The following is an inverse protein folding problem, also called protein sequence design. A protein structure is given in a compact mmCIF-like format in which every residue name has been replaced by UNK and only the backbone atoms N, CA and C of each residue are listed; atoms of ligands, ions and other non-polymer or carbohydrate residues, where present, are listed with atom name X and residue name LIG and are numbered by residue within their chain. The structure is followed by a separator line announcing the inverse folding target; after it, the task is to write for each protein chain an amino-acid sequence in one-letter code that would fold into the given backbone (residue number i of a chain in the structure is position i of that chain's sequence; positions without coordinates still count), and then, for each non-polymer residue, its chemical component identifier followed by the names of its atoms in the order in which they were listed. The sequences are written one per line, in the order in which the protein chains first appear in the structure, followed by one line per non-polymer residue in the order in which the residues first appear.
data_IF_615792305218
#
_entry.id   IF_615792305218
#
_cell.length_a   1.000
_cell.length_b   1.000
_cell.length_c   1.000
_cell.angle_alpha   90.00
_cell.angle_beta   90.00
_cell.angle_gamma   90.00
#
_symmetry.space_group_name_H-M   'P 1'
#
loop_
_entity.id
_entity.type
_entity.pdbx_description
1 polymer ?
#
# COMPACT_ATOMS: atom_id res chain seq x y z
N UNK A 1 -21.81 -23.38 77.11
CA UNK A 1 -22.34 -23.57 78.44
C UNK A 1 -22.35 -23.07 79.61
N UNK A 2 -23.61 -22.83 79.68
CA UNK A 2 -24.00 -22.04 81.21
C UNK A 2 -25.47 -22.46 81.77
N UNK A 3 -25.26 -23.85 82.83
CA UNK A 3 -26.58 -24.21 83.02
C UNK A 3 -26.71 -23.89 84.46
N UNK A 4 -27.83 -23.61 84.23
CA UNK A 4 -28.79 -22.96 85.42
C UNK A 4 -29.41 -24.48 85.68
N UNK A 5 -29.64 -24.98 87.48
CA UNK A 5 -30.19 -25.40 88.17
C UNK A 5 -31.82 -24.84 88.04
N UNK A 6 -32.97 -25.62 88.14
CA UNK A 6 -33.82 -25.59 89.16
C UNK A 6 -33.76 -26.58 90.26
N UNK A 7 -33.81 -26.38 91.32
CA UNK A 7 -34.43 -27.40 93.10
C UNK A 7 -36.17 -27.78 92.34
N UNK A 8 -36.43 -29.23 92.60
CA UNK A 8 -37.66 -29.30 92.87
C UNK A 8 -37.67 -29.90 94.55
N UNK A 9 -39.01 -29.45 94.89
CA UNK A 9 -39.25 -29.77 96.50
C UNK A 9 -39.47 -31.05 96.75
N UNK A 10 -40.06 -32.23 97.78
CA UNK A 10 -40.46 -33.38 97.74
C UNK A 10 -40.94 -33.15 99.82
N UNK A 11 -42.39 -33.03 99.63
CA UNK A 11 -42.99 -33.16 101.17
C UNK A 11 -44.36 -33.99 100.68
N UNK A 12 -45.31 -34.74 101.38
CA UNK A 12 -45.29 -35.65 102.47
C UNK A 12 -46.08 -36.91 102.36
N UNK A 13 -45.66 -37.85 102.82
CA UNK A 13 -46.47 -39.23 102.89
C UNK A 13 -47.38 -39.39 104.15
N UNK A 14 -48.20 -39.18 104.90
CA UNK A 14 -48.56 -39.70 105.88
C UNK A 14 -49.25 -40.97 106.50
N UNK A 15 -49.03 -42.17 107.13
CA UNK A 15 -49.95 -42.86 107.02
C UNK A 15 -50.28 -43.31 108.83
N UNK A 16 -51.74 -43.83 109.12
CA UNK A 16 -52.31 -43.75 109.92
C UNK A 16 -52.39 -44.74 111.07
N UNK A 17 -52.68 -44.62 112.14
CA UNK A 17 -52.96 -46.02 113.61
C UNK A 17 -53.63 -45.31 114.14
N UNK A 18 -54.79 -45.22 115.08
CA UNK A 18 -55.34 -45.98 115.95
C UNK A 18 -54.86 -46.35 117.28
N UNK A 19 -55.46 -46.64 118.29
CA UNK A 19 -57.15 -46.83 118.46
C UNK A 19 -57.33 -46.37 119.88
N UNK A 20 -58.92 -46.35 120.58
CA UNK A 20 -59.98 -46.68 121.50
C UNK A 20 -59.59 -47.07 122.15
N UNK A 21 -60.22 -47.07 123.58
CA UNK A 21 -61.00 -46.55 124.52
C UNK A 21 -61.66 -46.50 125.89
N UNK A 22 -62.43 -46.04 126.85
CA UNK A 22 -62.51 -46.01 127.83
C UNK A 22 -63.47 -46.80 128.28
N UNK A 23 -63.46 -47.52 129.69
CA UNK A 23 -64.13 -46.62 130.94
C UNK A 23 -64.15 -47.04 132.26
N UNK A 24 -64.70 -46.22 133.56
CA UNK A 24 -65.91 -46.66 134.21
C UNK A 24 -65.70 -46.34 135.97
N UNK A 25 -66.16 -45.73 136.90
CA UNK A 25 -66.31 -45.46 137.71
C UNK A 25 -66.48 -46.64 138.93
N UNK A 26 -66.67 -46.61 140.22
CA UNK A 26 -67.91 -47.53 140.50
C UNK A 26 -67.76 -46.64 142.51
N UNK A 27 -69.03 -46.77 142.72
CA UNK A 27 -69.23 -45.86 144.18
C UNK A 27 -70.34 -46.73 145.32
N UNK A 28 -69.87 -46.69 146.18
CA UNK A 28 -70.95 -46.76 147.45
C UNK A 28 -70.60 -47.64 148.84
N UNK A 29 -71.53 -47.24 149.92
CA UNK A 29 -71.50 -47.56 150.86
C UNK A 29 -72.04 -48.50 151.74
N UNK A 30 -72.24 -48.57 153.23
CA UNK A 30 -73.51 -49.47 153.49
C UNK A 30 -73.20 -51.12 154.14
N UNK A 31 -73.17 -51.32 155.06
CA UNK A 31 -73.47 -50.94 156.82
C UNK A 31 -74.94 -51.84 156.95
N UNK A 32 -75.02 -52.80 157.22
CA UNK A 32 -76.29 -52.73 157.63
C UNK A 32 -76.46 -53.33 159.26
N UNK A 33 -77.15 -52.56 159.94
CA UNK A 33 -77.42 -52.65 160.88
C UNK A 33 -79.07 -53.67 161.44
N UNK A 34 -79.11 -55.14 162.12
CA UNK A 34 -80.09 -55.58 162.20
C UNK A 34 -81.50 -55.23 162.66
N UNK A 35 -82.60 -55.41 161.76
CA UNK A 35 -83.67 -55.21 162.37
C UNK A 35 -84.82 -56.36 161.97
N UNK A 36 -85.93 -56.76 162.80
CA UNK A 36 -86.28 -58.00 162.84
C UNK A 36 -87.26 -58.25 161.87
N UNK A 37 -87.34 -58.97 161.14
CA UNK A 37 -88.29 -59.26 159.92
C UNK A 37 -89.07 -59.96 160.17
N UNK A 38 -90.61 -59.82 160.19
CA UNK A 38 -91.39 -60.78 159.61
C UNK A 38 -91.10 -61.78 158.55
N UNK A 39 -91.24 -62.85 158.17
CA UNK A 39 -91.01 -64.13 157.14
C UNK A 39 -92.97 -64.02 156.82
N UNK A 40 -93.29 -64.12 155.53
CA UNK A 40 -95.20 -64.58 155.57
C UNK A 40 -95.40 -65.44 156.18
N UNK A 41 -94.30 -66.35 156.55
CA UNK A 41 -95.10 -67.47 157.75
C UNK A 41 -95.58 -66.69 159.06
N UNK A 42 -94.64 -66.06 159.59
CA UNK A 42 -95.02 -65.03 160.82
C UNK A 42 -96.74 -64.42 160.68
N UNK A 43 -96.62 -63.46 159.31
CA UNK A 43 -97.87 -63.06 159.10
C UNK A 43 -99.20 -63.69 158.83
N UNK A 44 -99.07 -64.83 158.26
CA UNK A 44 -100.01 -65.88 157.69
C UNK A 44 -100.43 -66.61 159.20
N UNK A 45 -99.58 -66.87 160.16
CA UNK A 45 -99.49 -67.50 161.42
C UNK A 45 -100.56 -66.72 162.69
N UNK A 46 -99.96 -64.99 162.48
CA UNK A 46 -100.68 -64.35 162.94
C UNK A 46 -101.81 -63.65 162.92
N UNK A 47 -102.26 -64.37 161.57
CA UNK A 47 -103.57 -63.94 161.17
C UNK A 47 -104.57 -65.03 161.61
N UNK A 48 -103.92 -66.13 161.55
CA UNK A 48 -104.85 -67.50 162.33
C UNK A 48 -105.14 -67.58 163.98
N UNK A 49 -104.66 -66.77 164.07
CA UNK A 49 -104.40 -66.99 165.92
C UNK A 49 -106.05 -66.92 166.68
N UNK A 50 -106.71 -67.72 167.15
CA UNK A 50 -108.27 -67.82 167.47
C UNK A 50 -108.16 -68.19 168.57
N UNK A 51 -109.02 -66.70 169.78
CA UNK A 51 -108.77 -66.42 170.92
C UNK A 51 -109.98 -66.89 171.11
N UNK A 52 -110.30 -68.31 172.13
CA UNK A 52 -111.36 -68.92 173.04
C UNK A 52 -111.65 -67.96 174.48
N UNK A 53 -112.83 -67.85 173.78
CA UNK A 53 -113.94 -67.41 175.62
C UNK A 53 -113.74 -68.00 176.38
N UNK A 54 -113.36 -67.92 177.84
CA UNK A 54 -113.86 -68.96 179.00
C UNK A 54 -113.89 -67.93 179.91
N UNK A 55 -114.83 -68.35 181.01
CA UNK A 55 -115.30 -67.82 182.17
C UNK A 55 -113.71 -67.30 183.40
N UNK A 56 -113.18 -66.43 183.11
CA UNK A 56 -112.22 -65.99 183.66
C UNK A 56 -111.98 -64.62 183.48
N UNK A 57 -111.77 -64.09 185.32
CA UNK A 57 -111.61 -62.77 184.91
C UNK A 57 -111.00 -61.70 183.83
N UNK A 58 -112.05 -60.57 183.47
CA UNK A 58 -112.10 -59.50 182.35
C UNK A 58 -110.83 -59.08 182.24
N UNK A 59 -110.08 -58.87 182.95
CA UNK A 59 -108.59 -58.93 182.85
C UNK A 59 -107.87 -59.33 181.98
N UNK A 60 -107.25 -60.87 182.03
CA UNK A 60 -106.50 -61.84 181.75
C UNK A 60 -106.90 -61.77 179.93
N UNK A 61 -108.20 -61.68 179.40
CA UNK A 61 -108.88 -61.83 178.49
C UNK A 61 -108.43 -60.59 177.89
N UNK A 62 -108.06 -59.47 178.19
CA UNK A 62 -108.01 -57.76 177.96
C UNK A 62 -106.51 -58.04 177.98
N UNK A 63 -105.81 -58.70 177.82
CA UNK A 63 -104.21 -58.70 177.66
C UNK A 63 -103.59 -59.57 176.65
N UNK A 64 -104.47 -60.83 176.60
CA UNK A 64 -104.37 -61.48 175.29
C UNK A 64 -104.68 -60.60 174.21
N UNK A 65 -105.92 -59.90 174.44
CA UNK A 65 -106.39 -59.05 173.00
C UNK A 65 -105.49 -57.53 172.70
N UNK A 66 -105.25 -57.40 173.90
CA UNK A 66 -103.52 -56.45 173.38
C UNK A 66 -102.65 -56.62 173.17
N UNK A 67 -101.98 -57.94 173.19
CA UNK A 67 -100.72 -58.27 172.74
C UNK A 67 -100.71 -58.57 171.71
N UNK A 68 -102.34 -59.09 171.25
CA UNK A 68 -102.47 -59.59 169.93
C UNK A 68 -102.76 -58.12 168.80
N UNK A 69 -103.74 -57.46 169.35
CA UNK A 69 -103.28 -56.18 168.64
C UNK A 69 -102.01 -55.71 168.71
N UNK A 70 -101.09 -55.55 169.39
CA UNK A 70 -99.55 -55.24 169.23
C UNK A 70 -98.62 -55.73 168.52
N UNK A 71 -99.23 -57.21 168.20
CA UNK A 71 -98.12 -58.07 167.26
C UNK A 71 -98.95 -57.59 165.78
N UNK A 72 -100.35 -57.39 165.49
CA UNK A 72 -100.93 -56.75 164.19
C UNK A 72 -100.11 -55.19 164.26
N UNK A 73 -100.17 -54.85 165.15
CA UNK A 73 -99.72 -53.05 164.75
C UNK A 73 -98.09 -53.28 164.50
N UNK A 74 -96.95 -53.95 164.98
CA UNK A 74 -96.27 -54.50 164.62
C UNK A 74 -96.01 -54.97 163.04
N UNK A 75 -96.86 -56.04 162.26
CA UNK A 75 -96.74 -56.43 161.20
C UNK A 75 -97.13 -55.19 159.97
N UNK A 76 -98.19 -54.84 160.09
CA UNK A 76 -98.58 -53.35 159.67
C UNK A 76 -97.59 -52.23 159.61
N UNK A 77 -96.40 -52.08 160.88
CA UNK A 77 -95.81 -51.31 160.71
C UNK A 77 -94.83 -51.64 159.86
N UNK A 78 -94.28 -52.94 159.43
CA UNK A 78 -93.26 -53.80 158.72
C UNK A 78 -93.76 -53.67 157.60
N UNK A 79 -95.12 -54.01 156.57
CA UNK A 79 -95.33 -53.72 155.25
C UNK A 79 -95.45 -52.37 155.07
N UNK A 80 -95.65 -51.28 156.11
CA UNK A 80 -95.36 -50.11 156.02
C UNK A 80 -94.10 -49.71 155.08
N UNK A 81 -92.91 -50.34 156.20
CA UNK A 81 -91.70 -50.17 155.68
C UNK A 81 -91.41 -50.66 154.65
N UNK A 82 -91.81 -51.82 154.12
CA UNK A 82 -91.14 -52.35 152.96
C UNK A 82 -92.06 -52.18 152.18
N UNK A 83 -93.14 -51.31 151.75
CA UNK A 83 -93.55 -50.85 151.25
C UNK A 83 -93.01 -49.72 150.78
N UNK A 84 -92.54 -48.83 151.38
CA UNK A 84 -91.70 -47.08 151.35
C UNK A 84 -90.22 -47.79 150.86
N UNK A 85 -90.02 -49.34 151.12
CA UNK A 85 -89.04 -49.69 150.57
C UNK A 85 -89.23 -49.99 149.19
N UNK A 86 -89.96 -50.53 148.88
CA UNK A 86 -90.28 -50.77 147.52
C UNK A 86 -90.39 -49.57 146.26
N UNK A 87 -91.63 -48.86 147.32
CA UNK A 87 -91.24 -47.59 146.50
C UNK A 87 -90.33 -46.55 146.10
N UNK A 88 -89.30 -46.22 147.37
CA UNK A 88 -88.08 -45.98 147.08
C UNK A 88 -87.18 -46.41 146.19
N UNK A 89 -87.02 -47.86 145.95
CA UNK A 89 -86.58 -48.36 144.97
C UNK A 89 -87.29 -48.76 143.47
N UNK A 90 -88.42 -48.63 143.63
CA UNK A 90 -89.39 -48.25 142.70
C UNK A 90 -88.94 -47.05 141.54
N UNK A 91 -88.83 -45.59 142.69
CA UNK A 91 -88.37 -44.37 141.81
C UNK A 91 -87.02 -44.39 141.93
N UNK A 92 -86.01 -44.98 142.37
CA UNK A 92 -84.66 -45.06 142.07
C UNK A 92 -83.76 -46.09 140.43
N UNK A 93 -84.90 -47.10 140.90
CA UNK A 93 -85.10 -48.19 139.69
C UNK A 93 -85.60 -47.20 138.38
N UNK A 94 -86.63 -45.85 138.37
CA UNK A 94 -87.08 -45.28 137.23
C UNK A 94 -86.04 -44.18 137.14
N UNK A 95 -85.70 -43.37 138.01
CA UNK A 95 -84.80 -42.29 137.90
C UNK A 95 -83.05 -42.86 137.12
N UNK A 96 -82.60 -44.34 137.47
CA UNK A 96 -82.03 -44.94 136.87
C UNK A 96 -82.57 -45.11 135.24
N UNK A 97 -83.56 -45.49 135.04
CA UNK A 97 -84.32 -45.91 133.59
C UNK A 97 -84.26 -45.05 132.63
N UNK A 98 -84.61 -43.61 132.97
CA UNK A 98 -84.58 -42.14 133.08
C UNK A 98 -83.63 -41.34 132.41
N UNK A 99 -82.22 -41.80 133.66
CA UNK A 99 -80.50 -41.48 133.26
C UNK A 99 -80.29 -42.42 132.18
N UNK A 100 -80.64 -43.76 131.98
CA UNK A 100 -80.05 -44.50 130.85
C UNK A 100 -80.97 -43.91 129.43
N UNK A 101 -82.04 -43.83 129.48
CA UNK A 101 -82.79 -43.29 128.14
C UNK A 101 -82.09 -42.16 127.82
N UNK A 102 -81.80 -41.18 128.85
CA UNK A 102 -81.52 -39.89 128.37
C UNK A 102 -79.93 -40.20 127.74
N UNK A 103 -78.62 -40.72 128.42
CA UNK A 103 -77.75 -41.15 128.16
C UNK A 103 -78.08 -41.90 126.52
N UNK A 104 -78.77 -42.50 126.31
CA UNK A 104 -79.17 -43.13 124.74
C UNK A 104 -78.87 -42.34 124.09
N UNK A 105 -80.35 -41.00 124.22
CA UNK A 105 -80.61 -40.20 123.33
C UNK A 105 -79.51 -39.25 123.01
N UNK A 106 -78.73 -38.81 124.12
CA UNK A 106 -77.81 -38.23 124.37
C UNK A 106 -76.22 -38.61 123.09
N UNK A 107 -76.48 -39.90 123.18
CA UNK A 107 -75.28 -40.66 122.06
C UNK A 107 -76.10 -40.93 120.98
N UNK A 108 -77.19 -41.39 120.47
CA UNK A 108 -77.96 -41.20 119.78
C UNK A 108 -78.03 -39.86 118.64
N UNK A 109 -78.06 -38.63 119.75
CA UNK A 109 -78.15 -37.35 119.06
C UNK A 109 -76.43 -36.84 118.65
N UNK A 110 -75.35 -36.98 119.01
CA UNK A 110 -74.03 -37.50 119.44
C UNK A 110 -73.58 -37.74 117.65
N UNK A 111 -74.03 -39.23 117.82
CA UNK A 111 -73.60 -40.01 116.74
C UNK A 111 -74.50 -39.43 114.93
N UNK A 112 -75.72 -39.20 115.29
CA UNK A 112 -76.13 -38.66 113.79
C UNK A 112 -75.62 -37.03 113.57
N UNK A 113 -74.82 -36.57 114.57
CA UNK A 113 -74.25 -35.39 114.69
C UNK A 113 -72.79 -35.35 113.54
N UNK A 114 -72.36 -36.58 114.23
CA UNK A 114 -71.11 -37.42 113.10
C UNK A 114 -71.29 -38.14 111.96
N UNK A 115 -72.83 -38.79 112.10
CA UNK A 115 -73.01 -39.00 110.75
C UNK A 115 -73.07 -37.73 109.56
N UNK A 116 -73.96 -36.92 110.21
CA UNK A 116 -74.51 -35.68 108.98
C UNK A 116 -72.94 -34.74 108.78
N UNK A 117 -71.99 -34.80 110.12
CA UNK A 117 -70.55 -34.26 109.57
C UNK A 117 -69.65 -35.46 108.28
N UNK A 118 -69.92 -36.29 109.00
CA UNK A 118 -69.34 -37.23 108.02
C UNK A 118 -69.75 -37.77 106.34
N UNK A 119 -70.96 -37.13 106.49
CA UNK A 119 -71.96 -37.22 105.22
C UNK A 119 -71.71 -35.76 104.19
N UNK A 120 -71.58 -35.01 105.13
CA UNK A 120 -71.03 -32.96 104.79
C UNK A 120 -69.47 -33.27 104.05
N UNK A 121 -68.77 -34.27 104.70
CA UNK A 121 -67.01 -34.41 104.52
C UNK A 121 -67.46 -35.35 102.95
N UNK A 122 -67.80 -36.07 103.17
CA UNK A 122 -68.11 -36.98 101.82
C UNK A 122 -68.43 -36.26 100.79
N UNK A 123 -69.80 -35.31 100.50
CA UNK A 123 -70.05 -34.52 99.73
C UNK A 123 -69.16 -33.58 98.77
N UNK A 124 -68.37 -33.08 99.87
CA UNK A 124 -67.89 -31.88 99.80
C UNK A 124 -66.02 -32.73 98.86
N UNK A 125 -65.75 -33.76 99.40
CA UNK A 125 -64.41 -34.55 98.81
C UNK A 125 -64.86 -35.25 97.74
N UNK A 126 -66.67 -35.54 96.95
CA UNK A 126 -67.18 -35.82 95.79
C UNK A 126 -67.09 -34.32 94.89
N UNK A 127 -67.11 -33.24 95.47
CA UNK A 127 -67.24 -32.19 94.63
C UNK A 127 -65.41 -32.17 94.47
N UNK A 128 -64.83 -31.98 94.90
CA UNK A 128 -63.30 -31.24 94.89
C UNK A 128 -62.72 -32.52 93.87
N UNK A 129 -63.20 -34.42 94.34
CA UNK A 129 -62.36 -34.81 93.41
C UNK A 129 -63.07 -34.84 91.59
N UNK A 130 -64.51 -34.58 91.55
CA UNK A 130 -64.95 -33.91 90.55
C UNK A 130 -64.39 -32.73 89.52
N UNK A 131 -64.06 -31.48 90.48
CA UNK A 131 -62.96 -30.36 89.91
C UNK A 131 -62.19 -30.44 89.99
N UNK A 132 -61.05 -31.72 90.60
CA UNK A 132 -59.82 -32.07 89.99
C UNK A 132 -59.87 -32.94 88.98
N UNK A 133 -60.81 -33.82 88.42
CA UNK A 133 -60.67 -34.67 87.21
C UNK A 133 -61.00 -33.74 86.12
N UNK A 134 -61.93 -32.34 86.17
CA UNK A 134 -62.27 -31.27 85.16
C UNK A 134 -60.69 -30.58 85.06
N UNK A 135 -60.52 -30.24 85.98
CA UNK A 135 -59.16 -29.41 86.01
C UNK A 135 -57.68 -30.74 85.03
N UNK A 136 -57.82 -31.80 85.75
CA UNK A 136 -56.73 -32.69 84.97
C UNK A 136 -57.26 -32.55 83.03
N UNK A 137 -58.36 -32.83 83.09
CA UNK A 137 -58.69 -33.18 81.66
C UNK A 137 -58.45 -32.31 80.47
N UNK A 138 -58.70 -30.80 81.40
CA UNK A 138 -58.28 -29.14 80.36
C UNK A 138 -56.48 -28.99 80.56
N UNK A 139 -56.08 -29.96 81.92
CA UNK A 139 -54.65 -29.64 81.30
C UNK A 139 -53.83 -30.76 80.50
N UNK A 140 -54.43 -32.03 80.41
CA UNK A 140 -54.47 -32.50 79.29
C UNK A 140 -54.69 -32.26 77.66
N UNK A 141 -56.03 -31.49 78.08
CA UNK A 141 -56.27 -31.00 76.21
C UNK A 141 -55.07 -29.58 76.06
N UNK A 142 -55.11 -28.94 77.02
CA UNK A 142 -53.99 -27.88 76.69
C UNK A 142 -52.31 -28.30 76.49
N UNK A 143 -52.18 -29.32 76.90
CA UNK A 143 -51.00 -30.01 76.89
C UNK A 143 -50.40 -30.78 75.44
N UNK A 144 -51.78 -31.31 74.85
CA UNK A 144 -52.16 -31.86 73.68
C UNK A 144 -51.91 -30.84 72.53
N UNK A 145 -52.96 -29.80 72.78
CA UNK A 145 -52.45 -28.36 71.84
C UNK A 145 -51.39 -27.77 71.86
N UNK A 146 -50.72 -27.75 73.30
CA UNK A 146 -49.11 -27.51 73.06
C UNK A 146 -48.18 -27.97 72.47
N UNK A 147 -48.08 -29.41 72.54
CA UNK A 147 -47.43 -30.38 71.78
C UNK A 147 -47.93 -30.48 70.39
N UNK A 148 -49.01 -30.10 69.93
CA UNK A 148 -49.22 -30.36 68.56
C UNK A 148 -48.72 -29.01 67.80
N UNK A 149 -48.99 -27.85 68.53
CA UNK A 149 -48.68 -26.19 68.47
C UNK A 149 -47.06 -26.43 68.17
N UNK A 150 -46.42 -27.56 68.76
CA UNK A 150 -45.48 -27.34 69.12
C UNK A 150 -44.39 -28.07 68.22
N UNK A 151 -45.18 -29.18 67.62
CA UNK A 151 -44.61 -30.09 66.21
C UNK A 151 -44.91 -29.21 65.23
N UNK A 152 -45.85 -28.53 64.93
CA UNK A 152 -46.23 -27.47 63.45
C UNK A 152 -45.26 -26.60 63.32
N UNK A 153 -44.48 -26.21 64.42
CA UNK A 153 -43.54 -24.65 64.27
C UNK A 153 -42.04 -25.44 64.39
N UNK A 154 -42.02 -26.67 64.58
CA UNK A 154 -40.79 -27.58 63.83
C UNK A 154 -40.57 -27.61 62.85
N UNK A 155 -41.83 -28.26 62.05
CA UNK A 155 -42.08 -28.50 60.28
C UNK A 155 -41.86 -26.93 59.50
N UNK A 156 -42.35 -26.26 59.86
CA UNK A 156 -42.50 -24.90 59.83
C UNK A 156 -40.50 -24.05 59.30
N UNK A 157 -39.99 -24.16 61.00
CA UNK A 157 -38.93 -23.99 60.94
C UNK A 157 -37.55 -25.18 59.68
N UNK A 158 -38.69 -26.19 59.98
CA UNK A 158 -37.23 -27.12 58.82
C UNK A 158 -37.87 -26.61 57.44
N UNK A 159 -39.00 -26.13 57.18
CA UNK A 159 -39.05 -25.90 55.77
C UNK A 159 -38.34 -24.58 55.70
N UNK A 160 -38.67 -23.87 56.21
CA UNK A 160 -37.65 -22.37 56.07
C UNK A 160 -36.49 -22.49 56.11
N UNK A 161 -35.52 -23.46 56.77
CA UNK A 161 -34.37 -23.46 56.74
C UNK A 161 -34.09 -24.28 55.28
N UNK A 162 -34.50 -24.95 54.90
CA UNK A 162 -34.39 -25.59 53.33
C UNK A 162 -34.64 -24.78 52.17
N UNK A 163 -35.58 -23.89 52.84
CA UNK A 163 -35.50 -22.93 51.47
C UNK A 163 -34.71 -22.25 51.57
N UNK A 164 -34.34 -21.52 53.02
CA UNK A 164 -32.93 -20.65 52.96
C UNK A 164 -31.44 -21.27 52.41
N UNK A 165 -31.28 -22.47 52.84
CA UNK A 165 -30.73 -23.43 52.12
C UNK A 165 -30.55 -23.28 50.55
N UNK A 166 -31.62 -23.41 49.70
CA UNK A 166 -31.90 -23.47 48.81
C UNK A 166 -31.64 -21.89 47.81
N UNK A 167 -32.05 -20.67 48.60
CA UNK A 167 -31.80 -20.20 48.12
C UNK A 167 -30.78 -19.18 48.27
N UNK A 168 -29.86 -19.85 49.56
CA UNK A 168 -28.47 -19.82 49.61
C UNK A 168 -27.51 -20.36 48.29
N UNK A 169 -27.98 -21.44 47.53
CA UNK A 169 -26.85 -22.41 47.11
C UNK A 169 -26.95 -21.90 45.11
N UNK A 170 -28.56 -21.20 45.29
CA UNK A 170 -28.92 -20.40 44.14
C UNK A 170 -28.20 -19.00 43.86
N UNK A 171 -27.86 -18.48 45.32
CA UNK A 171 -27.22 -17.07 45.28
C UNK A 171 -25.57 -17.24 44.74
N UNK A 172 -25.48 -17.96 45.35
CA UNK A 172 -23.92 -19.32 45.04
C UNK A 172 -23.41 -18.75 43.56
N UNK A 173 -24.98 -19.73 43.18
CA UNK A 173 -24.56 -20.33 41.51
C UNK A 173 -24.65 -19.21 40.67
N UNK A 174 -26.21 -18.27 40.76
CA UNK A 174 -25.75 -16.96 40.30
C UNK A 174 -24.53 -16.20 40.42
N UNK A 175 -23.73 -16.12 41.34
CA UNK A 175 -22.45 -15.39 42.02
C UNK A 175 -21.62 -15.74 40.82
N UNK A 176 -21.60 -17.25 41.34
CA UNK A 176 -20.05 -17.82 39.78
C UNK A 176 -20.62 -17.73 38.61
N UNK A 177 -21.78 -17.63 37.94
CA UNK A 177 -22.14 -17.43 36.81
C UNK A 177 -21.95 -15.93 36.51
N UNK A 178 -21.98 -15.44 36.93
CA UNK A 178 -22.10 -13.59 36.99
C UNK A 178 -20.52 -13.45 36.71
N UNK A 179 -19.36 -13.84 37.86
CA UNK A 179 -18.23 -13.87 38.06
C UNK A 179 -17.51 -14.17 36.63
N UNK A 180 -18.03 -15.65 35.92
CA UNK A 180 -17.71 -16.41 34.45
C UNK A 180 -17.59 -15.49 33.39
N UNK A 181 -19.60 -15.09 33.35
CA UNK A 181 -19.67 -13.81 32.39
C UNK A 181 -19.24 -12.48 32.43
N UNK A 182 -18.42 -12.17 33.52
CA UNK A 182 -17.29 -10.46 33.38
C UNK A 182 -15.89 -11.26 33.17
N UNK A 183 -15.34 -12.12 33.29
CA UNK A 183 -14.12 -12.67 32.44
C UNK A 183 -14.42 -12.98 31.40
N UNK A 184 -15.26 -13.66 30.92
CA UNK A 184 -15.72 -13.44 29.14
C UNK A 184 -15.67 -11.94 28.96
N UNK A 185 -16.56 -11.63 29.12
CA UNK A 185 -16.37 -9.86 28.65
C UNK A 185 -15.57 -9.14 28.71
N UNK A 186 -14.47 -9.26 29.73
CA UNK A 186 -13.03 -8.62 29.72
C UNK A 186 -12.18 -9.65 28.80
N UNK A 187 -12.23 -10.49 28.37
CA UNK A 187 -11.52 -11.23 27.70
C UNK A 187 -12.30 -11.11 25.23
N UNK A 188 -13.20 -10.85 25.89
CA UNK A 188 -13.66 -10.22 24.64
C UNK A 188 -13.62 -9.07 24.13
N UNK A 189 -13.78 -8.00 25.52
CA UNK A 189 -12.71 -6.62 25.23
C UNK A 189 -11.24 -6.75 24.65
N UNK A 190 -10.54 -7.26 25.64
CA UNK A 190 -8.89 -7.10 25.76
C UNK A 190 -8.95 -7.91 23.53
N UNK A 191 -9.79 -8.70 23.01
CA UNK A 191 -9.48 -9.41 21.80
C UNK A 191 -10.39 -8.54 21.04
N UNK A 192 -11.40 -7.19 21.11
CA UNK A 192 -11.66 -6.13 20.40
C UNK A 192 -10.81 -5.12 20.32
N UNK A 193 -9.87 -5.04 21.29
CA UNK A 193 -9.12 -3.84 21.48
C UNK A 193 -7.53 -3.91 20.15
N UNK A 194 -7.52 -5.57 20.52
CA UNK A 194 -6.29 -6.31 19.41
C UNK A 194 -6.63 -5.90 18.27
N UNK A 195 -7.81 -6.24 17.72
CA UNK A 195 -8.35 -6.14 16.41
C UNK A 195 -8.87 -4.92 16.15
N UNK A 196 -9.07 -3.87 16.54
CA UNK A 196 -9.21 -2.51 16.47
C UNK A 196 -7.56 -1.77 16.35
N UNK A 197 -6.86 -2.18 17.16
CA UNK A 197 -5.11 -1.78 16.88
C UNK A 197 -4.64 -2.27 15.51
N UNK A 198 -5.29 -3.75 15.21
CA UNK A 198 -4.79 -4.50 13.92
C UNK A 198 -5.16 -3.44 12.62
N UNK A 199 -6.82 -3.20 12.89
CA UNK A 199 -7.29 -2.62 11.68
C UNK A 199 -6.52 -1.03 11.68
N UNK A 200 -6.60 -0.68 12.38
CA UNK A 200 -5.65 0.78 12.83
C UNK A 200 -4.03 1.00 11.71
N UNK A 201 -3.53 -0.40 12.12
CA UNK A 201 -2.37 -0.39 11.53
C UNK A 201 -2.14 -0.72 10.15
N UNK A 202 -3.50 -1.36 9.55
CA UNK A 202 -3.49 -1.81 8.14
C UNK A 202 -4.13 -0.31 7.69
N UNK A 203 -4.88 0.18 8.31
CA UNK A 203 -5.09 1.40 7.54
C UNK A 203 -3.84 2.70 7.35
N UNK A 204 -3.30 2.78 8.49
CA UNK A 204 -2.10 3.23 8.09
C UNK A 204 -0.56 2.77 6.99
N UNK A 205 -0.89 1.59 7.09
CA UNK A 205 0.31 1.17 5.89
C UNK A 205 -0.63 1.06 4.51
N UNK A 206 -2.21 0.88 4.51
CA UNK A 206 -2.46 1.05 3.36
C UNK A 206 -2.48 2.90 2.89
N UNK A 207 -2.45 3.77 4.04
CA UNK A 207 -2.04 5.22 3.83
C UNK A 207 -1.05 4.87 2.99
N UNK A 208 0.00 4.66 3.56
CA UNK A 208 1.44 4.84 3.45
C UNK A 208 1.57 4.50 2.25
N UNK A 209 0.90 3.10 1.48
CA UNK A 209 0.84 2.62 0.35
C UNK A 209 0.44 3.31 -0.98
N UNK A 210 -0.81 4.01 -0.48
CA UNK A 210 -0.86 4.76 -1.80
C UNK A 210 -0.28 6.17 -1.99
N UNK A 211 0.52 6.50 -0.83
CA UNK A 211 1.49 7.63 -0.81
C UNK A 211 2.99 7.58 -1.32
N UNK A 212 3.27 6.39 -1.27
CA UNK A 212 4.23 5.58 -1.85
C UNK A 212 3.69 5.67 -3.56
N UNK A 213 3.20 4.88 -3.80
CA UNK A 213 2.47 4.60 -5.08
C UNK A 213 2.42 6.31 -5.64
N UNK A 214 1.57 7.39 -5.61
CA UNK A 214 1.56 8.67 -5.88
C UNK A 214 2.76 9.32 -6.22
N UNK A 215 3.65 9.35 -5.14
CA UNK A 215 5.15 9.64 -5.50
C UNK A 215 5.88 9.23 -6.92
N UNK A 216 5.73 7.28 -6.71
CA UNK A 216 6.71 6.98 -7.76
C UNK A 216 5.82 7.53 -9.18
N UNK A 217 4.06 7.43 -9.08
CA UNK A 217 3.75 8.00 -10.28
C UNK A 217 4.23 9.17 -10.65
N UNK A 218 4.38 10.55 -10.10
CA UNK A 218 4.52 11.83 -9.89
C UNK A 218 6.23 11.71 -10.74
N UNK A 219 7.02 10.83 -9.72
CA UNK A 219 8.50 10.75 -10.72
C UNK A 219 8.41 9.99 -11.89
N UNK A 220 7.62 9.31 -12.32
CA UNK A 220 7.35 8.80 -13.80
C UNK A 220 6.90 9.50 -14.50
N UNK A 221 5.88 10.81 -14.23
CA UNK A 221 6.05 11.46 -15.17
C UNK A 221 6.42 12.95 -15.23
N UNK A 222 7.65 12.70 -14.50
CA UNK A 222 8.83 13.85 -14.97
C UNK A 222 9.93 13.02 -15.83
N UNK A 223 10.07 11.87 -15.35
CA UNK A 223 10.78 11.04 -16.37
C UNK A 223 10.21 11.06 -17.54
N UNK A 224 9.14 10.97 -17.76
CA UNK A 224 8.73 10.74 -19.10
C UNK A 224 8.39 12.29 -20.34
N UNK A 225 8.63 13.04 -19.03
CA UNK A 225 8.56 14.29 -19.83
C UNK A 225 10.39 15.02 -19.96
N UNK A 226 11.29 14.38 -19.17
CA UNK A 226 12.47 14.73 -19.39
C UNK A 226 12.82 13.76 -20.60
N UNK A 227 12.44 12.55 -20.86
CA UNK A 227 12.59 11.44 -21.77
C UNK A 227 12.33 12.36 -23.14
N UNK A 228 10.99 12.96 -23.33
CA UNK A 228 10.23 13.45 -23.92
C UNK A 228 11.26 14.94 -24.83
N UNK A 229 11.81 15.59 -24.12
CA UNK A 229 12.76 16.76 -24.31
C UNK A 229 14.38 16.43 -24.47
N UNK A 230 14.61 15.07 -24.21
CA UNK A 230 15.92 14.41 -24.81
C UNK A 230 16.01 13.75 -26.00
N UNK A 231 14.51 13.32 -26.34
CA UNK A 231 14.03 12.56 -28.10
C UNK A 231 14.25 14.11 -28.91
N UNK A 232 13.18 15.16 -28.10
CA UNK A 232 13.00 16.57 -28.85
C UNK A 232 14.68 16.74 -29.59
N UNK A 233 15.72 17.24 -28.48
CA UNK A 233 16.95 17.16 -28.89
C UNK A 233 17.67 16.30 -29.65
N UNK A 234 17.49 15.43 -29.79
CA UNK A 234 18.11 14.02 -30.55
C UNK A 234 17.89 14.04 -31.79
N UNK A 235 16.43 14.37 -31.96
CA UNK A 235 15.89 14.81 -33.30
C UNK A 235 16.60 16.01 -34.03
N UNK A 236 16.58 16.87 -33.14
CA UNK A 236 17.12 18.80 -33.65
C UNK A 236 18.68 18.15 -33.84
N UNK A 237 19.44 17.70 -32.95
CA UNK A 237 20.65 17.40 -33.51
C UNK A 237 21.13 16.33 -34.89
N UNK A 238 19.99 15.41 -34.72
CA UNK A 238 20.08 14.92 -35.95
C UNK A 238 20.09 15.54 -37.48
N UNK A 239 18.93 16.22 -37.47
CA UNK A 239 18.48 17.23 -38.22
C UNK A 239 19.83 18.46 -38.85
N UNK A 240 20.63 18.65 -37.60
CA UNK A 240 21.52 19.33 -37.86
C UNK A 240 22.89 19.20 -38.17
N UNK A 241 22.94 17.75 -37.89
CA UNK A 241 24.22 16.48 -38.52
C UNK A 241 23.99 16.27 -39.72
N UNK A 242 22.88 15.94 -40.48
CA UNK A 242 21.88 15.63 -41.51
C UNK A 242 22.33 17.14 -42.38
N UNK A 243 21.95 18.31 -42.17
CA UNK A 243 22.26 19.19 -42.82
C UNK A 243 23.75 19.47 -43.37
N UNK A 244 24.59 19.24 -41.95
CA UNK A 244 26.11 19.47 -42.40
C UNK A 244 26.93 18.34 -43.44
N UNK A 245 26.00 17.19 -43.21
CA UNK A 245 26.74 16.87 -44.34
C UNK A 245 25.98 16.44 -45.79
N UNK A 246 24.98 16.98 -45.84
CA UNK A 246 25.04 17.62 -47.15
C UNK A 246 25.65 18.37 -47.56
N UNK A 247 26.23 19.82 -46.90
CA UNK A 247 26.94 20.74 -46.88
C UNK A 247 28.38 20.36 -47.07
N UNK A 248 29.14 19.19 -47.00
CA UNK A 248 29.92 18.86 -46.75
C UNK A 248 30.18 17.88 -48.13
N UNK A 249 28.83 17.12 -48.56
CA UNK A 249 28.79 16.27 -49.99
C UNK A 249 28.59 17.44 -51.03
N UNK A 250 28.22 18.48 -50.65
CA UNK A 250 27.98 19.79 -51.86
C UNK A 250 29.44 19.96 -52.15
N UNK A 251 30.40 20.66 -51.06
CA UNK A 251 31.87 21.28 -50.73
C UNK A 251 32.71 20.35 -51.59
N UNK A 252 32.43 18.80 -51.20
CA UNK A 252 33.27 18.11 -51.74
C UNK A 252 33.40 17.97 -53.39
N UNK A 253 32.09 17.84 -53.87
CA UNK A 253 31.29 18.13 -55.45
C UNK A 253 31.99 19.47 -55.73
N UNK A 254 31.59 20.97 -55.14
CA UNK A 254 32.74 21.72 -56.05
C UNK A 254 33.99 21.79 -55.91
N UNK A 255 34.97 21.21 -55.22
CA UNK A 255 36.24 20.64 -55.31
C UNK A 255 36.53 19.79 -56.17
N UNK A 256 35.86 18.95 -56.44
CA UNK A 256 36.16 18.06 -57.80
C UNK A 256 35.77 18.43 -59.10
N UNK A 257 34.68 19.50 -59.21
CA UNK A 257 34.84 20.32 -60.39
C UNK A 257 36.04 21.37 -60.42
N UNK A 258 36.41 22.37 -59.30
CA UNK A 258 37.66 22.84 -59.52
C UNK A 258 38.79 22.21 -59.88
N UNK A 259 38.78 20.91 -59.23
CA UNK A 259 39.90 19.98 -59.89
C UNK A 259 39.57 19.63 -61.34
N UNK A 260 38.47 19.43 -61.60
CA UNK A 260 38.72 19.11 -63.68
C UNK A 260 38.79 20.26 -63.93
N UNK A 261 38.38 21.58 -63.87
CA UNK A 261 39.01 23.02 -64.19
C UNK A 261 40.00 23.20 -64.43
N UNK A 262 40.91 22.97 -63.39
CA UNK A 262 42.41 22.92 -63.21
C UNK A 262 42.69 21.86 -64.01
N UNK A 263 42.49 20.86 -64.66
CA UNK A 263 43.12 19.77 -65.30
C UNK A 263 43.15 19.81 -66.81
N UNK A 264 41.61 20.57 -66.70
CA UNK A 264 41.46 20.39 -68.70
C UNK A 264 42.16 22.01 -69.06
N UNK A 265 42.65 22.92 -68.14
CA UNK A 265 43.38 24.31 -67.63
C UNK A 265 44.67 24.34 -68.22
N UNK A 266 45.44 23.07 -67.47
CA UNK A 266 46.68 22.23 -67.55
C UNK A 266 46.81 21.81 -69.20
N UNK A 267 45.76 21.00 -69.26
CA UNK A 267 46.24 20.41 -70.76
C UNK A 267 45.85 21.37 -71.48
N UNK A 268 45.14 22.40 -71.81
CA UNK A 268 44.79 23.99 -72.51
C UNK A 268 46.02 24.15 -72.96
N UNK A 269 46.73 24.78 -71.42
CA UNK A 269 48.14 24.89 -71.39
C UNK A 269 49.41 24.32 -72.03
N UNK A 270 49.58 22.94 -71.82
CA UNK A 270 50.19 21.79 -72.36
C UNK A 270 50.03 21.96 -73.87
N UNK A 271 49.01 22.05 -74.72
CA UNK A 271 48.70 22.16 -76.39
C UNK A 271 49.40 23.02 -76.59
N UNK A 272 49.04 24.68 -75.98
CA UNK A 272 49.30 26.02 -76.24
C UNK A 272 51.01 25.74 -76.25
N UNK A 273 51.49 25.46 -75.28
CA UNK A 273 53.28 25.16 -75.47
C UNK A 273 54.05 24.31 -76.22
N UNK A 274 52.92 23.11 -76.45
CA UNK A 274 53.03 22.43 -78.13
C UNK A 274 53.34 23.28 -79.19
N UNK A 275 52.13 23.45 -79.60
CA UNK A 275 51.56 24.87 -80.55
C UNK A 275 52.90 25.79 -80.88
N UNK A 276 53.15 26.38 -79.89
CA UNK A 276 53.85 27.98 -79.69
C UNK A 276 55.78 26.82 -80.34
N UNK A 277 55.69 26.10 -79.46
CA UNK A 277 57.50 25.34 -80.27
C UNK A 277 56.90 24.89 -81.29
N UNK A 278 55.99 24.46 -81.95
CA UNK A 278 56.35 24.33 -83.26
C UNK A 278 56.23 25.47 -83.85
N UNK A 279 55.26 26.02 -83.86
CA UNK A 279 55.58 27.50 -84.58
C UNK A 279 56.84 28.25 -84.63
N UNK A 280 58.03 28.22 -83.27
CA UNK A 280 59.36 28.60 -83.00
C UNK A 280 60.30 27.42 -84.23
N UNK A 281 60.21 26.30 -83.93
CA UNK A 281 60.76 25.71 -84.96
C UNK A 281 60.71 25.33 -86.79
N UNK A 282 59.24 26.00 -86.89
CA UNK A 282 58.51 26.35 -88.76
C UNK A 282 59.57 27.50 -89.01
N UNK A 283 59.28 28.81 -88.05
CA UNK A 283 59.96 30.02 -88.42
C UNK A 283 60.97 30.13 -88.23
N UNK A 284 61.70 29.07 -87.54
CA UNK A 284 63.11 28.67 -87.68
C UNK A 284 63.88 27.81 -88.93
N UNK A 285 63.09 26.74 -89.16
CA UNK A 285 63.34 26.03 -90.36
C UNK A 285 62.99 27.49 -91.53
N UNK A 286 61.74 28.37 -91.54
CA UNK A 286 61.60 29.18 -92.82
C UNK A 286 62.92 30.25 -92.50
N UNK A 287 63.45 30.75 -91.32
CA UNK A 287 64.13 31.71 -91.29
C UNK A 287 65.88 30.94 -92.30
N UNK A 288 66.14 29.75 -91.91
CA UNK A 288 67.16 29.11 -92.55
C UNK A 288 66.65 29.01 -93.99
N UNK A 289 66.02 28.74 -94.25
CA UNK A 289 65.27 29.02 -95.79
C UNK A 289 65.68 30.07 -96.52
N UNK A 290 65.13 31.17 -95.93
CA UNK A 290 65.22 32.58 -96.33
C UNK A 290 66.96 32.75 -96.42
N UNK A 291 67.49 32.20 -95.35
CA UNK A 291 69.12 32.31 -95.01
C UNK A 291 69.97 31.86 -96.75
N UNK A 292 68.99 30.96 -96.74
CA UNK A 292 70.11 29.92 -98.30
C UNK A 292 69.02 30.68 -99.23
N UNK A 293 68.21 31.11 -99.26
CA UNK A 293 67.39 31.90 -100.92
C UNK A 293 68.33 33.28 -101.03
N UNK A 294 68.66 33.94 -99.56
CA UNK A 294 69.39 35.10 -99.60
C UNK A 294 70.96 34.84 -100.23
N UNK A 295 71.60 33.77 -99.65
CA UNK A 295 72.79 33.40 -100.20
C UNK A 295 72.91 33.28 -101.55
N UNK A 296 71.58 32.59 -102.38
CA UNK A 296 71.69 31.90 -103.53
C UNK A 296 71.78 33.40 -104.73
N UNK A 297 70.78 34.17 -103.94
CA UNK A 297 70.36 35.59 -104.76
C UNK A 297 72.03 36.64 -104.64
N UNK A 298 72.16 36.56 -103.52
CA UNK A 298 73.80 37.29 -103.33
C UNK A 298 74.61 36.53 -104.41
N UNK A 299 74.76 35.49 -104.85
CA UNK A 299 75.36 34.52 -106.04
C UNK A 299 75.19 35.26 -107.35
N UNK A 300 73.62 35.28 -107.29
CA UNK A 300 72.68 35.40 -108.80
C UNK A 300 73.44 36.95 -108.73
N UNK A 301 73.64 37.72 -108.08
CA UNK A 301 73.56 38.93 -108.22
C UNK A 301 75.11 39.20 -109.05
N UNK A 302 76.22 38.37 -108.30
CA UNK A 302 77.60 38.44 -108.30
C UNK A 302 78.00 37.80 -109.79
N UNK A 303 77.15 36.65 -110.17
CA UNK A 303 77.43 36.13 -111.42
C UNK A 303 76.57 36.78 -112.53
N UNK A 304 75.27 37.83 -112.47
CA UNK A 304 75.18 38.75 -112.97
C UNK A 304 75.86 40.05 -113.07
N UNK A 305 76.51 41.05 -112.52
CA UNK A 305 77.89 41.68 -112.50
C UNK A 305 78.79 41.18 -113.05
N UNK A 306 79.36 39.99 -112.33
CA UNK A 306 80.48 38.88 -113.64
C UNK A 306 79.89 39.21 -115.21
N UNK A 307 78.78 38.84 -115.61
CA UNK A 307 78.31 38.84 -116.67
C UNK A 307 78.13 40.21 -117.66
N UNK A 308 77.76 41.65 -116.28
CA UNK A 308 77.43 42.87 -117.22
C UNK A 308 78.69 43.15 -117.22
N UNK A 309 79.83 43.40 -116.60
CA UNK A 309 81.44 43.54 -116.84
C UNK A 309 81.81 42.58 -118.08
N UNK A 310 81.54 41.45 -117.90
CA UNK A 310 82.12 40.70 -119.40
C UNK A 310 81.54 41.59 -120.79
N UNK A 311 80.14 41.60 -120.45
CA UNK A 311 79.46 41.97 -121.64
C UNK A 311 79.99 43.65 -122.31
N UNK A 312 80.46 44.90 -121.05
CA UNK A 312 80.96 46.09 -120.98
C UNK A 312 82.24 45.92 -120.97
N UNK A 313 83.18 44.87 -121.60
CA UNK A 313 84.39 44.53 -121.59
C UNK A 313 84.41 44.20 -123.58
N UNK A 314 83.38 43.55 -123.76
CA UNK A 314 83.30 43.24 -125.07
C UNK A 314 82.30 43.65 -125.71
N UNK A 315 81.67 44.79 -125.17
CA UNK A 315 81.13 46.33 -125.92
C UNK A 315 82.39 47.04 -126.19
N UNK A 316 83.15 47.38 -125.37
CA UNK A 316 84.45 48.33 -125.74
C UNK A 316 85.37 47.64 -126.23
N UNK A 317 85.68 45.99 -126.42
CA UNK A 317 86.09 45.70 -127.72
C UNK A 317 85.68 45.60 -129.04
N UNK A 318 84.03 45.47 -128.72
CA UNK A 318 83.21 45.90 -130.08
C UNK A 318 83.58 47.72 -130.77
N UNK A 319 83.74 48.29 -129.94
CA UNK A 319 84.10 50.03 -130.12
C UNK A 319 84.89 50.12 -130.45
N UNK A 320 86.33 49.07 -129.80
CA UNK A 320 87.71 49.51 -130.31
C UNK A 320 87.75 48.77 -132.01
N UNK A 321 87.18 47.86 -132.30
CA UNK A 321 86.71 47.18 -133.70
C UNK A 321 86.21 48.07 -134.71
N UNK A 322 84.89 48.63 -134.05
CA UNK A 322 84.41 49.63 -134.88
C UNK A 322 85.33 50.74 -135.33
N UNK A 323 86.38 51.45 -134.36
CA UNK A 323 87.15 52.18 -134.45
C UNK A 323 88.05 51.71 -135.51
N UNK A 324 88.84 50.62 -134.88
CA UNK A 324 89.49 50.39 -136.10
C UNK A 324 89.24 50.03 -137.67
N UNK A 325 87.63 49.27 -137.95
CA UNK A 325 87.24 49.20 -138.99
C UNK A 325 87.16 50.85 -139.79
N UNK A 326 86.43 51.74 -138.74
CA UNK A 326 86.33 53.06 -139.71
C UNK A 326 87.77 53.73 -139.95
N UNK A 327 88.81 53.86 -139.24
CA UNK A 327 90.16 53.91 -139.93
C UNK A 327 90.51 53.40 -140.69
N UNK A 328 90.58 51.68 -140.89
CA UNK A 328 90.66 51.20 -141.87
C UNK A 328 90.01 51.85 -143.39
N UNK A 329 89.04 52.35 -142.85
CA UNK A 329 87.84 52.52 -144.21
C UNK A 329 88.02 53.82 -144.58
N UNK A 330 88.47 54.30 -143.72
CA UNK A 330 89.30 55.76 -144.16
C UNK A 330 90.18 55.90 -144.59
N UNK A 331 91.18 55.11 -144.35
CA UNK A 331 92.86 54.36 -145.44
C UNK A 331 92.25 53.94 -146.57
N UNK A 332 91.10 53.26 -146.66
CA UNK A 332 90.94 52.79 -148.51
C UNK A 332 90.83 53.96 -149.05
N UNK A 333 89.68 54.56 -148.35
CA UNK A 333 89.06 55.91 -148.40
C UNK A 333 90.22 57.06 -149.85
N UNK A 334 91.00 57.19 -148.84
CA UNK A 334 92.00 58.03 -149.21
C UNK A 334 93.37 57.90 -149.71
N UNK A 335 93.49 56.25 -149.78
CA UNK A 335 93.80 55.31 -150.99
C UNK A 335 93.13 55.50 -152.32
N UNK A 336 92.03 55.24 -151.81
CA UNK A 336 91.02 55.30 -153.26
C UNK A 336 91.46 57.09 -154.53
N UNK A 337 91.17 58.05 -153.59
CA UNK A 337 91.03 59.41 -153.83
C UNK A 337 92.86 59.67 -154.45
N UNK A 338 93.43 59.21 -153.83
CA UNK A 338 95.07 59.14 -154.22
C UNK A 338 95.18 58.35 -155.72
N UNK A 339 94.37 57.41 -156.15
CA UNK A 339 94.29 56.76 -156.95
C UNK A 339 93.95 57.11 -158.17
N UNK A 340 92.52 57.63 -157.76
CA UNK A 340 91.83 58.41 -158.95
C UNK A 340 92.65 59.68 -159.34
N UNK A 341 93.57 60.53 -158.64
CA UNK A 341 94.03 61.54 -158.98
C UNK A 341 95.32 61.35 -159.47
N UNK A 342 96.36 59.74 -159.27
CA UNK A 342 96.62 59.78 -160.34
C UNK A 342 96.82 59.36 -161.76
N UNK A 343 95.05 58.45 -161.81
CA UNK A 343 94.41 58.09 -162.90
C UNK A 343 94.26 59.41 -164.27
N UNK A 344 93.81 60.81 -163.00
CA UNK A 344 93.38 61.76 -163.89
C UNK A 344 94.83 62.51 -164.21
N UNK A 345 96.37 62.41 -163.83
CA UNK A 345 97.26 62.62 -163.95
C UNK A 345 97.49 62.11 -165.53
N UNK A 346 97.51 60.59 -165.66
CA UNK A 346 97.88 60.11 -166.88
C UNK A 346 97.04 60.22 -168.20
N UNK A 347 95.11 60.46 -167.65
CA UNK A 347 94.56 61.24 -168.39
C UNK A 347 95.11 62.36 -169.39
N UNK A 348 95.69 63.38 -168.64
CA UNK A 348 96.30 64.78 -168.93
C UNK A 348 97.73 64.44 -169.22
N UNK A 349 98.43 63.36 -169.70
CA UNK A 349 99.59 62.99 -170.00
C UNK A 349 99.66 62.70 -171.33
N UNK A 350 98.76 61.35 -171.71
CA UNK A 350 97.78 60.90 -172.52
C UNK A 350 97.71 61.89 -173.92
N UNK A 351 96.67 62.46 -173.24
CA UNK A 351 96.16 63.71 -174.58
C UNK A 351 97.34 64.64 -174.77
N UNK A 352 98.30 64.97 -174.19
CA UNK A 352 99.11 65.89 -174.36
C UNK A 352 100.06 65.21 -175.78
N UNK A 353 100.51 64.14 -175.11
CA UNK A 353 100.89 62.84 -176.12
C UNK A 353 100.53 63.06 -177.13
N UNK A 354 99.30 62.74 -177.46
CA UNK A 354 98.59 62.74 -178.74
C UNK A 354 98.79 63.72 -179.62
N UNK A 355 98.25 64.96 -178.86
CA UNK A 355 98.40 66.77 -179.89
C UNK A 355 99.53 66.63 -180.67
N UNK A 356 100.73 66.20 -179.67
CA UNK A 356 102.24 66.72 -180.29
C UNK A 356 102.29 65.66 -181.08
N UNK A 357 101.74 64.13 -181.15
CA UNK A 357 101.99 62.93 -181.95
C UNK A 357 101.02 63.49 -183.05
N UNK A 358 100.23 64.43 -183.08
CA UNK A 358 99.30 64.60 -184.60
C UNK A 358 99.79 65.70 -184.95
N UNK A 359 100.33 66.89 -184.28
CA UNK A 359 101.38 67.76 -185.08
C UNK A 359 102.59 67.52 -185.80
N UNK A 360 102.92 67.06 -185.28
CA UNK A 360 104.44 66.09 -186.29
C UNK A 360 103.76 65.60 -187.37
N UNK A 361 102.78 64.66 -187.37
CA UNK A 361 102.40 64.23 -188.36
C UNK A 361 102.16 65.41 -189.81
N UNK A 362 101.06 66.07 -189.85
CA UNK A 362 100.77 67.15 -190.05
C UNK A 362 102.25 67.98 -190.98
N UNK A 363 103.02 67.99 -190.53
CA UNK A 363 104.58 69.07 -190.71
C UNK A 363 105.12 68.12 -191.78
N UNK A 364 104.87 66.72 -191.05
CA UNK A 364 105.94 65.66 -192.25
C UNK A 364 105.28 65.32 -193.73
N UNK A 365 103.58 65.85 -193.43
CA UNK A 365 102.95 65.78 -194.98
C UNK A 365 103.26 66.87 -195.89
N UNK A 366 103.27 68.37 -195.02
CA UNK A 366 103.54 69.38 -195.52
C UNK A 366 105.45 69.64 -196.72
N UNK A 367 105.83 68.68 -196.03
CA UNK A 367 107.26 68.62 -196.41
C UNK A 367 107.16 67.52 -197.12
N UNK A 368 106.31 66.74 -197.67
CA UNK A 368 106.27 65.59 -198.48
C UNK A 368 106.38 66.59 -199.77
N UNK A 369 104.95 67.45 -199.81
CA UNK A 369 104.89 67.83 -201.01
C UNK A 369 105.45 68.97 -201.62
N UNK A 370 105.99 69.89 -200.65
CA UNK A 370 107.20 70.47 -200.88
C UNK A 370 108.36 69.53 -202.35
N UNK A 371 108.67 68.64 -201.73
CA UNK A 371 109.82 68.24 -202.32
C UNK A 371 109.18 67.74 -203.81
N UNK A 372 108.18 67.15 -203.96
CA UNK A 372 107.27 66.61 -205.28
C UNK A 372 107.31 67.65 -206.20
N UNK A 373 107.31 69.37 -205.77
CA UNK A 373 106.82 70.11 -206.45
C UNK A 373 108.32 70.70 -206.89
N UNK A 374 109.40 70.39 -205.73
CA UNK A 374 110.83 71.12 -206.65
C UNK A 374 110.81 69.87 -207.86
N UNK A 375 110.69 68.88 -207.44
CA UNK A 375 111.54 67.96 -208.54
C UNK A 375 110.29 67.84 -210.07
N UNK A 376 109.43 67.93 -210.42
CA UNK A 376 108.40 68.55 -211.26
C UNK A 376 109.46 69.93 -211.87
N UNK A 377 109.65 70.77 -211.18
CA UNK A 377 110.27 72.11 -212.15
C UNK A 377 111.45 71.81 -212.38
N UNK A 378 112.71 71.01 -211.91
CA UNK A 378 113.69 70.33 -212.40
C UNK A 378 113.70 69.90 -213.51
N UNK A 379 112.71 68.88 -213.87
CA UNK A 379 112.73 67.99 -214.99
C UNK A 379 112.26 69.13 -215.86
N UNK A 380 111.28 70.38 -215.92
CA UNK A 380 110.91 71.24 -216.89
C UNK A 380 111.84 71.91 -217.26
N UNK A 381 113.05 72.33 -216.21
CA UNK A 381 114.07 72.74 -216.63
C UNK A 381 114.92 71.90 -217.42
N UNK A 382 115.16 70.47 -217.41
CA UNK A 382 115.69 69.89 -217.58
C UNK A 382 115.23 69.49 -219.44
N UNK A 383 114.06 69.15 -219.82
CA UNK A 383 113.61 69.29 -221.19
C UNK A 383 113.54 70.65 -221.89
N UNK A 384 114.10 71.88 -221.31
CA UNK A 384 113.78 73.05 -221.76
C UNK A 384 115.14 73.17 -222.53
N UNK A 385 116.51 72.68 -221.58
CA UNK A 385 118.14 72.81 -222.08
C UNK A 385 117.76 71.52 -223.08
N UNK A 386 117.88 70.57 -222.98
CA UNK A 386 117.44 69.16 -223.90
C UNK A 386 116.65 69.75 -225.59
N UNK A 387 115.89 70.91 -225.63
CA UNK A 387 115.50 71.15 -226.76
C UNK A 387 115.77 72.36 -227.51
N UNK A 388 116.46 72.81 -226.39
CA UNK A 388 117.72 74.35 -226.81
C UNK A 388 119.17 73.54 -227.13
N UNK A 389 119.13 72.30 -227.04
CA UNK A 389 120.41 71.92 -227.83
C UNK A 389 120.45 70.86 -229.04
N UNK A 390 118.89 70.25 -229.03
CA UNK A 390 118.57 69.84 -230.60
C UNK A 390 118.13 70.70 -231.95
N UNK A 391 117.91 72.24 -231.55
CA UNK A 391 117.62 73.05 -232.77
C UNK A 391 118.77 73.83 -233.68
N UNK A 392 119.87 73.58 -232.94
CA UNK A 392 121.11 73.76 -233.14
C UNK A 392 122.03 73.01 -234.31
N UNK A 393 121.44 72.35 -234.79
CA UNK A 393 122.33 71.51 -235.97
C UNK A 393 120.95 71.08 -237.09
N UNK A 394 120.21 72.09 -237.65
CA UNK A 394 119.36 71.68 -238.89
C UNK A 394 119.44 72.61 -239.38
N UNK A 395 120.08 73.27 -240.47
CA UNK A 395 119.82 74.65 -241.31
C UNK A 395 120.33 75.87 -240.38
N UNK A 396 121.10 76.88 -240.86
CA UNK A 396 120.67 77.59 -242.46
C UNK A 396 119.59 78.54 -241.85
#
# INVERSE_FOLDING_TARGET
NNGRRPQTRQALSLVNVGQDAPPSNAVNSESDCVAMEFTAEDVESLLNEKLKKSRLNHKENSEKMSEYIKRLKLCIKWFQQLEMKHNSEQENLKNLLDLADKKCSDTELMMKEKEDELNSNITLLRKDLHALKEKLSVEELEKSKALDSMTEEKEFRIAAERQQASISEELKRSQEECSNANQKLQSLDDMHKRVQEYNNSLQQYNTKLQSDLNRTQENLQRVEKEKAAAVEILSTVRGQNSSLQEQLTSCRGMYDEVVRERETLRSEVTSIRGDLNQVRDDRDRQLQQAQLLSSDVIKYRECAEKSIASLELLTKESYDLESRCASQSETIKTLSEQLACAEKKLQLSDMSSIETRSHFAEQHALIADLKNRLAEADLKIFEGEKLRKKLHNTIL
#
